data_IF_386798594481
#
_entry.id   IF_386798594481
#
_cell.length_a   1.000
_cell.length_b   1.000
_cell.length_c   1.000
_cell.angle_alpha   90.00
_cell.angle_beta   90.00
_cell.angle_gamma   90.00
#
_symmetry.space_group_name_H-M   'P 1'
#
loop_
_entity.id
_entity.type
_entity.pdbx_description
1 polymer ?
#
# COMPACT_ATOMS: atom_id res chain seq x y z
N UNK A 1 25.66 13.04 -6.78
CA UNK A 1 24.92 14.10 -6.85
C UNK A 1 23.57 13.53 -7.53
N UNK A 2 24.18 13.78 -9.12
CA UNK A 2 23.30 13.43 -10.25
C UNK A 2 22.37 12.64 -10.49
N UNK A 3 23.20 11.21 -9.84
CA UNK A 3 22.52 10.16 -10.23
C UNK A 3 21.02 9.39 -9.58
N UNK A 4 21.09 10.21 -8.59
CA UNK A 4 19.66 10.41 -7.83
C UNK A 4 19.01 10.65 -7.69
N UNK A 5 18.70 12.41 -8.56
CA UNK A 5 17.99 12.97 -8.94
C UNK A 5 17.11 12.23 -10.13
N UNK A 6 18.31 11.34 -11.24
CA UNK A 6 17.45 10.65 -12.26
C UNK A 6 16.78 9.64 -12.09
N UNK A 7 17.03 8.91 -10.56
CA UNK A 7 16.30 8.02 -10.05
C UNK A 7 14.75 8.47 -9.44
N UNK A 8 14.59 9.66 -9.34
CA UNK A 8 13.52 10.44 -8.90
C UNK A 8 12.58 10.79 -10.00
N UNK A 9 13.18 11.54 -10.78
CA UNK A 9 12.38 11.70 -12.30
C UNK A 9 12.23 11.29 -13.62
N UNK A 10 12.84 9.86 -13.68
CA UNK A 10 12.67 8.98 -14.47
C UNK A 10 11.59 7.98 -13.87
N UNK A 11 11.20 8.10 -12.90
CA UNK A 11 10.25 6.85 -11.73
C UNK A 11 8.56 7.09 -12.19
N UNK A 12 8.09 8.68 -12.68
CA UNK A 12 7.02 8.73 -12.89
C UNK A 12 6.70 9.27 -14.45
N UNK A 13 6.89 7.94 -15.27
CA UNK A 13 6.90 7.96 -16.43
C UNK A 13 5.24 7.62 -16.51
N UNK A 14 4.11 7.82 -16.75
CA UNK A 14 2.79 7.54 -16.92
C UNK A 14 2.26 5.81 -17.15
N UNK A 15 2.68 4.81 -16.11
CA UNK A 15 2.66 3.71 -16.04
C UNK A 15 2.69 2.82 -14.37
N UNK A 16 1.65 4.06 -13.67
CA UNK A 16 1.61 3.11 -12.57
C UNK A 16 0.47 2.08 -12.17
N UNK A 17 -0.22 1.81 -13.27
CA UNK A 17 -0.46 0.65 -13.68
C UNK A 17 -0.53 0.54 -15.45
N UNK A 18 0.38 0.25 -16.13
CA UNK A 18 0.28 -0.76 -17.28
C UNK A 18 -0.47 -2.32 -16.28
N UNK A 19 -2.07 -2.02 -16.55
CA UNK A 19 -2.77 -3.07 -16.84
C UNK A 19 -2.75 -3.44 -18.35
N UNK A 20 -1.25 -3.94 -18.34
CA UNK A 20 -1.30 -4.95 -19.41
C UNK A 20 -2.13 -5.87 -19.80
N UNK A 21 -2.78 -5.40 -20.71
CA UNK A 21 -4.03 -6.25 -20.90
C UNK A 21 -3.32 -7.89 -21.25
N UNK A 22 -2.30 -7.97 -22.08
CA UNK A 22 -1.83 -8.69 -22.53
C UNK A 22 -0.99 -10.18 -21.61
N UNK A 23 -0.98 -9.30 -20.10
CA UNK A 23 -0.55 -10.59 -19.14
C UNK A 23 -1.89 -10.31 -17.80
N UNK A 24 -2.88 -11.28 -18.19
CA UNK A 24 -2.95 -12.33 -17.05
C UNK A 24 -2.40 -13.31 -16.67
N UNK A 25 -0.96 -12.80 -16.95
CA UNK A 25 -0.02 -13.81 -16.16
C UNK A 25 -0.21 -14.16 -14.86
N UNK A 26 -0.76 -15.18 -15.08
CA UNK A 26 -1.47 -16.16 -13.45
C UNK A 26 0.62 -16.12 -12.79
N UNK A 27 0.10 -15.45 -11.71
CA UNK A 27 1.04 -15.57 -10.55
C UNK A 27 2.28 -14.38 -10.04
N UNK A 28 1.59 -13.02 -10.92
CA UNK A 28 2.27 -11.68 -10.37
C UNK A 28 1.10 -11.28 -9.21
N UNK A 29 0.32 -11.56 -9.04
CA UNK A 29 -0.53 -11.22 -7.58
C UNK A 29 0.14 -12.16 -6.61
N UNK A 30 1.17 -12.69 -6.54
CA UNK A 30 1.38 -13.51 -5.63
C UNK A 30 2.71 -12.81 -5.49
N UNK A 31 3.37 -11.51 -6.02
CA UNK A 31 4.69 -10.87 -5.77
C UNK A 31 4.51 -9.48 -5.71
N UNK A 32 5.62 -9.15 -4.45
CA UNK A 32 6.07 -7.68 -4.01
C UNK A 32 7.18 -7.75 -4.37
N UNK A 33 7.14 -5.96 -5.12
CA UNK A 33 8.71 -5.30 -4.93
C UNK A 33 9.60 -5.72 -4.04
N UNK A 34 10.78 -5.46 -4.13
CA UNK A 34 11.88 -6.23 -3.31
C UNK A 34 12.19 -4.87 -3.07
N UNK A 35 12.09 -4.04 -1.14
CA UNK A 35 11.97 -3.02 -0.71
C UNK A 35 13.59 -2.35 -1.48
N UNK A 36 14.42 -2.71 -1.60
CA UNK A 36 15.83 -1.83 -1.73
C UNK A 36 16.19 -1.99 -3.14
N UNK A 37 15.28 -2.41 -4.34
CA UNK A 37 15.24 -2.56 -5.93
C UNK A 37 13.85 -2.98 -6.27
N UNK A 38 13.79 -1.67 -6.60
CA UNK A 38 12.04 -1.94 -7.40
C UNK A 38 12.13 -2.73 -8.54
N UNK A 39 13.26 -2.70 -8.94
CA UNK A 39 13.34 -3.91 -10.57
C UNK A 39 13.36 -5.03 -10.24
N UNK A 40 13.35 -5.73 -8.88
CA UNK A 40 12.80 -6.86 -8.07
C UNK A 40 11.59 -7.29 -7.47
N UNK A 41 11.45 -8.61 -8.22
CA UNK A 41 10.02 -8.87 -7.35
C UNK A 41 10.73 -10.46 -6.59
N UNK A 42 9.88 -10.19 -5.18
CA UNK A 42 9.95 -11.37 -4.28
C UNK A 42 8.31 -11.77 -3.90
N UNK A 43 8.06 -13.54 -4.03
CA UNK A 43 7.43 -13.87 -3.42
C UNK A 43 6.69 -13.66 -2.08
N UNK A 44 5.00 -12.89 -2.31
CA UNK A 44 4.52 -12.44 -1.05
C UNK A 44 4.54 -14.25 -0.25
N UNK A 45 4.16 -13.77 1.06
CA UNK A 45 3.95 -14.34 2.36
C UNK A 45 2.54 -14.98 2.71
N UNK A 46 1.86 -14.00 2.06
CA UNK A 46 0.20 -13.41 2.86
C UNK A 46 -0.22 -14.09 4.24
N UNK A 47 1.01 -14.19 5.19
CA UNK A 47 0.96 -14.28 6.33
C UNK A 47 0.93 -13.33 6.93
N UNK A 48 -0.28 -13.17 8.54
CA UNK A 48 -0.37 -12.20 9.23
C UNK A 48 0.93 -11.23 9.74
N UNK A 49 2.04 -12.39 9.92
CA UNK A 49 2.89 -12.02 10.33
C UNK A 49 4.01 -11.09 9.52
N UNK A 50 4.12 -11.21 8.26
CA UNK A 50 4.38 -10.88 6.97
C UNK A 50 3.95 -9.66 6.66
N UNK A 51 2.44 -9.29 6.63
CA UNK A 51 1.68 -7.95 6.92
C UNK A 51 1.87 -7.79 7.62
N UNK A 52 1.85 -7.56 8.84
CA UNK A 52 2.10 -6.75 10.42
C UNK A 52 3.78 -6.50 9.77
N UNK A 53 4.52 -6.95 9.19
CA UNK A 53 6.25 -6.31 8.96
C UNK A 53 6.15 -5.35 8.10
N UNK A 54 4.89 -5.28 7.35
CA UNK A 54 4.95 -4.34 5.64
C UNK A 54 4.16 -3.80 6.71
N UNK A 55 3.37 -3.63 7.37
CA UNK A 55 2.20 -2.35 7.78
C UNK A 55 3.42 -1.57 8.78
N UNK A 56 4.26 -2.04 9.74
CA UNK A 56 5.28 -1.40 10.80
C UNK A 56 6.37 -0.09 10.05
N UNK A 57 6.28 -0.53 8.39
CA UNK A 57 6.71 0.65 7.87
C UNK A 57 6.33 1.69 7.10
N UNK A 58 5.06 1.75 7.63
CA UNK A 58 4.23 3.35 7.18
C UNK A 58 4.53 4.10 7.92
N UNK A 59 4.58 4.26 9.31
CA UNK A 59 5.06 5.16 10.55
C UNK A 59 6.28 6.55 9.62
N UNK A 60 7.37 5.25 9.27
CA UNK A 60 8.27 5.84 8.96
C UNK A 60 8.38 6.67 7.69
N UNK A 61 7.80 6.38 6.49
CA UNK A 61 6.92 6.40 5.29
C UNK A 61 6.19 7.82 5.86
N UNK A 62 5.37 7.63 6.45
CA UNK A 62 4.83 9.42 6.87
C UNK A 62 5.63 10.32 7.36
N UNK A 63 6.68 10.23 8.06
CA UNK A 63 7.02 11.07 8.99
C UNK A 63 8.07 11.68 7.44
N UNK A 64 8.48 10.79 6.45
CA UNK A 64 9.33 11.54 5.28
C UNK A 64 8.24 11.87 4.38
N UNK A 65 6.57 11.98 4.47
CA UNK A 65 6.19 12.55 3.91
C UNK A 65 5.97 14.30 4.38
N UNK A 66 6.01 14.17 5.44
CA UNK A 66 5.98 15.02 6.80
C UNK A 66 7.19 16.12 6.27
N UNK A 67 8.01 15.72 6.45
CA UNK A 67 9.43 16.12 6.10
C UNK A 67 9.59 17.02 4.48
N UNK A 68 9.01 16.26 3.64
CA UNK A 68 9.30 16.63 2.41
C UNK A 68 8.18 17.62 1.97
N UNK A 69 7.09 17.41 2.53
CA UNK A 69 5.79 18.58 2.10
C UNK A 69 6.40 20.50 1.85
N UNK A 70 7.47 20.67 1.76
CA UNK A 70 7.81 21.76 1.36
C UNK A 70 9.17 21.96 0.24
N UNK A 71 9.35 20.50 -0.41
CA UNK A 71 10.27 20.60 -1.12
C UNK A 71 9.74 19.58 -2.56
N UNK A 72 9.35 20.17 -3.27
CA UNK A 72 8.30 19.72 -4.62
C UNK A 72 8.82 18.39 -5.05
N UNK A 73 10.40 18.29 -5.12
CA UNK A 73 11.03 17.22 -5.72
C UNK A 73 11.07 16.07 -4.61
N UNK A 74 11.09 16.25 -3.53
CA UNK A 74 10.96 15.65 -1.92
C UNK A 74 9.79 14.85 -2.06
N UNK A 75 9.18 15.80 -2.05
CA UNK A 75 7.42 15.42 -1.85
C UNK A 75 7.75 14.50 -3.25
N UNK A 76 7.23 14.24 -4.54
CA UNK A 76 7.39 13.52 -5.41
C UNK A 76 7.74 11.72 -4.74
N UNK A 77 9.10 12.41 -4.55
CA UNK A 77 10.02 11.02 -4.56
C UNK A 77 9.23 10.20 -3.16
N UNK A 78 8.99 10.96 -1.92
CA UNK A 78 8.14 10.67 -0.48
C UNK A 78 6.40 10.17 -0.86
N UNK A 79 5.75 10.60 -2.16
CA UNK A 79 4.28 10.19 -2.62
C UNK A 79 4.46 8.49 -3.28
N UNK A 80 5.86 8.37 -4.74
CA UNK A 80 5.96 7.45 -5.01
C UNK A 80 6.49 6.07 -4.07
N UNK A 81 7.33 7.00 -2.87
CA UNK A 81 7.50 5.73 -1.87
C UNK A 81 6.13 5.12 -1.28
N UNK A 82 5.34 6.00 -0.68
CA UNK A 82 3.98 5.88 0.25
C UNK A 82 3.01 4.59 -0.77
N UNK A 83 3.01 5.28 -1.98
CA UNK A 83 2.48 4.80 -2.81
C UNK A 83 2.44 3.54 -3.24
N UNK A 84 4.07 3.35 -3.43
CA UNK A 84 4.54 2.04 -3.65
C UNK A 84 4.88 1.00 -2.54
N UNK A 85 4.62 1.26 -1.20
CA UNK A 85 4.63 0.95 -0.15
C UNK A 85 3.01 -0.02 -0.21
N UNK A 86 2.24 0.78 0.07
CA UNK A 86 0.42 0.28 -0.47
C UNK A 86 0.61 -0.71 -1.15
N UNK A 87 1.06 -0.62 -2.06
CA UNK A 87 0.91 -1.54 -3.39
C UNK A 87 1.61 -3.19 -2.69
N UNK A 88 2.68 -2.93 -2.02
CA UNK A 88 3.48 -4.12 -1.03
C UNK A 88 2.19 -4.86 -0.12
N UNK A 89 1.70 -3.94 0.70
CA UNK A 89 0.34 -4.27 1.73
C UNK A 89 -0.51 -5.22 1.13
N UNK A 90 -1.05 -4.09 -0.22
CA UNK A 90 -2.00 -4.49 -0.50
C UNK A 90 -1.86 -6.07 -1.35
N UNK A 91 -0.50 -6.64 -1.88
CA UNK A 91 -0.14 -7.79 -2.16
C UNK A 91 -0.63 -8.35 -0.95
N UNK A 92 0.30 -8.74 -0.16
CA UNK A 92 0.10 -9.52 0.86
C UNK A 92 -1.13 -9.69 1.44
N UNK A 93 -2.01 -8.59 1.53
CA UNK A 93 -3.55 -8.85 2.28
C UNK A 93 -4.04 -9.69 0.81
N UNK A 94 -3.84 -9.33 -0.95
CA UNK A 94 -4.46 -10.43 -1.22
C UNK A 94 -4.13 -12.17 -1.17
N UNK A 95 -3.15 -12.06 -1.50
CA UNK A 95 -2.29 -13.67 -0.88
C UNK A 95 -2.85 -14.00 0.32
N UNK A 96 -3.19 -13.37 1.32
CA UNK A 96 -3.95 -13.63 2.21
C UNK A 96 -4.71 -14.56 2.44
N UNK A 97 -6.07 -13.40 1.75
CA UNK A 97 -7.38 -13.48 1.46
C UNK A 97 -7.20 -15.18 0.21
N UNK A 98 -6.44 -15.23 -0.70
CA UNK A 98 -6.48 -16.05 -1.69
C UNK A 98 -6.31 -17.22 -0.98
N UNK A 99 -5.03 -17.41 0.14
CA UNK A 99 -4.66 -18.93 0.59
C UNK A 99 -5.93 -19.71 1.63
N UNK A 100 -6.60 -18.06 1.68
CA UNK A 100 -7.88 -18.88 2.79
C UNK A 100 -9.40 -19.24 1.59
N UNK A 101 -9.17 -18.96 0.36
CA UNK A 101 -10.35 -19.33 -0.60
C UNK A 101 -11.67 -18.38 -0.48
N UNK A 102 -10.85 -17.36 0.15
CA UNK A 102 -12.28 -16.52 0.18
C UNK A 102 -12.16 -14.71 -0.71
N UNK A 103 -13.01 -14.51 -0.77
CA UNK A 103 -12.65 -13.11 -1.52
C UNK A 103 -13.24 -11.61 -0.51
N UNK A 104 -12.22 -11.03 -0.76
CA UNK A 104 -12.41 -9.99 0.29
C UNK A 104 -13.19 -8.68 -0.10
N UNK A 105 -13.81 -9.08 -1.22
CA UNK A 105 -15.42 -8.30 -1.42
C UNK A 105 -16.26 -8.58 -0.82
N UNK A 106 -16.37 -9.84 -0.95
CA UNK A 106 -17.79 -10.89 -0.25
C UNK A 106 -17.00 -12.12 0.74
N UNK A 107 -17.02 -11.85 1.79
CA UNK A 107 -17.02 -12.60 2.82
C UNK A 107 -18.11 -12.60 3.64
N UNK A 108 -18.58 -13.94 3.87
CA UNK A 108 -19.78 -13.65 5.16
C UNK A 108 -19.32 -13.64 6.22
N UNK A 109 -18.19 -14.30 7.00
CA UNK A 109 -18.12 -13.44 8.21
C UNK A 109 -17.70 -11.81 8.21
N UNK A 110 -18.47 -11.31 9.12
CA UNK A 110 -18.38 -10.26 9.09
C UNK A 110 -17.56 -9.22 9.85
N UNK A 111 -16.43 -10.17 11.10
CA UNK A 111 -15.69 -9.62 11.79
C UNK A 111 -14.40 -9.62 10.29
N UNK A 112 -14.33 -10.51 9.55
CA UNK A 112 -13.43 -10.97 8.85
C UNK A 112 -13.68 -9.54 7.58
N UNK A 113 -14.73 -9.74 7.02
CA UNK A 113 -15.59 -8.66 6.07
C UNK A 113 -14.84 -7.41 6.05
N UNK A 114 -15.29 -6.79 8.11
CA UNK A 114 -15.02 -5.20 8.38
C UNK A 114 -13.36 -5.01 7.67
N UNK A 115 -12.33 -6.36 8.55
CA UNK A 115 -11.09 -6.17 8.47
C UNK A 115 -10.49 -6.01 6.92
N UNK A 116 -11.38 -7.05 5.97
CA UNK A 116 -10.64 -6.44 4.36
C UNK A 116 -11.58 -5.70 4.15
N UNK A 117 -12.53 -4.95 4.95
CA UNK A 117 -13.16 -3.39 3.92
C UNK A 117 -11.52 -2.48 4.63
N UNK A 118 -11.44 -2.37 6.07
CA UNK A 118 -10.60 -1.47 6.63
C UNK A 118 -9.37 -1.35 5.81
N UNK A 119 -8.63 -3.04 5.58
CA UNK A 119 -7.55 -2.81 4.92
C UNK A 119 -7.65 -3.61 3.31
N UNK A 120 -7.93 -4.03 2.95
CA UNK A 120 -7.49 -4.42 1.22
C UNK A 120 -8.69 -3.24 0.32
N UNK A 121 -10.07 -3.75 1.32
CA UNK A 121 -10.92 -2.79 -0.27
C UNK A 121 -10.57 -1.06 -0.29
N UNK A 122 -9.79 -0.45 0.83
CA UNK A 122 -9.83 0.92 1.01
C UNK A 122 -8.53 1.18 0.15
N UNK A 123 -7.57 0.57 -0.60
CA UNK A 123 -6.03 0.44 -0.96
C UNK A 123 -6.50 1.63 -2.37
N UNK A 124 -7.70 1.36 -2.79
CA UNK A 124 -7.84 2.18 -4.17
C UNK A 124 -7.31 3.98 -3.56
N UNK A 125 -8.62 4.57 -2.53
CA UNK A 125 -9.08 5.70 -2.02
C UNK A 125 -7.80 6.12 -1.52
N UNK A 126 -6.85 5.25 -0.66
CA UNK A 126 -5.79 5.38 -0.14
C UNK A 126 -4.69 6.29 -1.27
N UNK A 127 -4.50 5.60 -2.33
CA UNK A 127 -3.68 5.84 -3.39
C UNK A 127 -4.20 7.57 -3.86
N UNK A 128 -5.64 7.07 -4.10
CA UNK A 128 -5.94 8.52 -4.46
C UNK A 128 -5.82 9.95 -3.38
N UNK A 129 -5.76 9.54 -1.83
CA UNK A 129 -5.37 10.26 -1.14
C UNK A 129 -3.97 10.99 -1.60
N UNK A 130 -3.52 9.81 -1.49
CA UNK A 130 -1.26 9.74 -1.62
C UNK A 130 -1.66 10.94 -2.77
N UNK A 131 -2.02 10.67 -3.46
CA UNK A 131 -1.45 11.65 -5.26
C UNK A 131 -2.05 12.72 -4.96
N UNK A 132 -3.24 13.28 -4.31
CA UNK A 132 -3.73 14.70 -3.51
C UNK A 132 -2.71 15.79 -2.98
N UNK A 133 -1.91 14.88 -2.55
CA UNK A 133 -0.44 15.92 -2.16
C UNK A 133 0.24 16.33 -2.90
N UNK A 134 -0.31 15.64 -4.50
CA UNK A 134 0.67 16.08 -5.71
C UNK A 134 0.30 16.85 -6.27
N UNK A 135 -1.44 16.78 -6.53
CA UNK A 135 -2.34 17.48 -6.83
C UNK A 135 -3.73 17.87 -6.21
N UNK A 136 -3.81 18.83 -5.61
CA UNK A 136 -4.71 18.80 -4.78
C UNK A 136 -6.02 19.60 -5.74
N UNK A 137 -6.96 18.24 -5.36
CA UNK A 137 -8.19 18.22 -6.62
C UNK A 137 -9.07 18.53 -5.61
N UNK A 138 -9.37 17.75 -4.44
CA UNK A 138 -10.42 17.87 -3.41
C UNK A 138 -10.03 18.42 -2.27
N UNK A 139 -9.22 17.45 -1.35
CA UNK A 139 -8.74 17.64 0.00
C UNK A 139 -8.17 19.30 0.59
N UNK A 140 -7.46 19.61 1.32
CA UNK A 140 -6.60 19.86 1.59
C UNK A 140 -5.22 19.30 1.97
N UNK A 141 -4.09 19.90 2.08
CA UNK A 141 -2.92 19.02 2.16
C UNK A 141 -2.84 18.46 3.70
N UNK A 142 -3.23 19.18 4.53
CA UNK A 142 -3.33 18.85 6.17
C UNK A 142 -4.89 17.80 5.92
N UNK A 143 -5.77 17.59 5.30
CA UNK A 143 -7.19 16.30 5.05
C UNK A 143 -6.26 15.06 4.54
N UNK A 144 -4.99 15.38 3.86
CA UNK A 144 -4.91 14.37 3.33
C UNK A 144 -3.74 13.52 4.05
N UNK A 145 -2.87 14.75 4.67
CA UNK A 145 -2.11 14.10 5.47
C UNK A 145 -3.18 13.43 6.64
N UNK A 146 -3.97 13.87 7.40
CA UNK A 146 -4.81 13.30 8.19
C UNK A 146 -5.70 12.06 7.63
N UNK A 147 -6.09 12.12 6.81
CA UNK A 147 -6.62 10.52 6.14
C UNK A 147 -5.60 9.70 6.09
N UNK A 148 -4.51 9.54 5.62
CA UNK A 148 -2.90 8.68 5.48
C UNK A 148 -2.80 8.64 6.82
N UNK A 149 -2.99 9.17 7.86
CA UNK A 149 -2.86 8.57 9.30
C UNK A 149 -3.88 7.66 9.60
N UNK A 150 -5.23 8.15 9.14
CA UNK A 150 -6.61 6.86 9.30
C UNK A 150 -6.18 5.64 8.89
N UNK A 151 -5.90 5.37 7.32
CA UNK A 151 -5.50 4.50 6.41
C UNK A 151 -4.63 3.57 7.36
N UNK A 152 -3.19 4.36 7.95
CA UNK A 152 -2.34 3.38 8.55
C UNK A 152 -3.04 3.16 10.20
N UNK A 153 -3.49 3.46 10.73
CA UNK A 153 -4.46 2.95 11.92
C UNK A 153 -5.79 1.93 11.48
N UNK A 154 -6.21 1.85 10.37
CA UNK A 154 -7.39 0.77 9.79
C UNK A 154 -6.57 -0.02 9.63
N UNK A 155 -5.26 -0.08 8.88
CA UNK A 155 -4.02 -1.27 8.54
C UNK A 155 -3.78 -1.90 10.03
N UNK A 156 -3.74 -1.18 10.95
CA UNK A 156 -2.77 -1.88 12.03
C UNK A 156 -4.21 -2.34 12.56
N UNK A 157 -5.33 -2.00 12.78
CA UNK A 157 -6.66 -2.32 13.60
C UNK A 157 -6.98 -3.46 12.74
N UNK A 158 -7.12 -3.73 11.07
CA UNK A 158 -7.31 -5.01 10.63
C UNK A 158 -6.37 -6.52 10.80
N UNK A 159 -5.55 -6.09 10.79
CA UNK A 159 -4.28 -6.97 10.59
C UNK A 159 -4.42 -7.37 12.58
N UNK A 160 -4.59 -6.95 13.69
CA UNK A 160 -4.74 -7.14 14.88
C UNK A 160 -6.45 -7.82 14.67
N UNK A 161 -7.39 -7.57 14.53
CA UNK A 161 -8.09 -8.46 14.28
C UNK A 161 -8.25 -9.44 13.52
N UNK A 162 -7.16 -9.55 12.67
CA UNK A 162 -7.37 -11.10 11.85
C UNK A 162 -6.51 -12.25 12.07
N UNK A 163 -5.00 -11.26 13.30
CA UNK A 163 -4.73 -12.32 14.56
C UNK A 163 -5.52 -12.34 14.92
N UNK A 164 -6.18 -11.64 15.85
CA UNK A 164 -7.35 -12.24 16.95
C UNK A 164 -8.40 -13.52 16.46
N UNK A 165 -8.92 -13.04 15.51
CA UNK A 165 -9.86 -13.82 14.51
C UNK A 165 -9.23 -15.25 14.60
N UNK A 166 -7.72 -15.94 14.12
CA UNK A 166 -7.12 -16.56 14.19
C UNK A 166 -6.66 -17.27 15.25
N UNK A 167 -6.02 -16.65 16.33
CA UNK A 167 -5.91 -17.24 17.37
C UNK A 167 -6.47 -17.85 18.39
N UNK A 168 -7.98 -18.01 18.34
CA UNK A 168 -9.30 -18.70 18.73
C UNK A 168 -9.90 -20.43 17.91
N UNK A 169 -8.96 -20.48 17.30
CA UNK A 169 -8.95 -22.04 15.85
C UNK A 169 -7.79 -22.61 16.83
#
# INVERSE_FOLDING_TARGET
MFQFLAKCILGVTEESWKENKSKLIKGESEKKYYPEDITKWIPCKGTPKEIQKEISKFPELYKRLQFAKNDPIALKCAVANMSHHANVVTAEWRLFYKKRGVDPMWIKDKVLQEAADRAYNNWRDFQAVIFELLHKTFRSEEDSMNAILLFIADQDAAIKTVVDFYSDE
#
